data_IF_689495929402
#
_entry.id   IF_689495929402
#
_cell.length_a   1.000
_cell.length_b   1.000
_cell.length_c   1.000
_cell.angle_alpha   90.00
_cell.angle_beta   90.00
_cell.angle_gamma   90.00
#
_symmetry.space_group_name_H-M   'P 1'
#
loop_
_entity.id
_entity.type
_entity.pdbx_description
1 polymer ?
#
# COMPACT_ATOMS: atom_id res chain seq x y z
N UNK A 1 6.42 3.17 17.79
CA UNK A 1 5.97 1.54 17.61
C UNK A 1 4.52 2.20 18.09
N UNK A 2 3.77 1.51 17.14
CA UNK A 2 2.27 1.39 17.28
C UNK A 2 1.57 -0.24 17.44
N UNK A 3 0.87 -0.47 18.33
CA UNK A 3 0.56 -1.50 18.31
C UNK A 3 -0.77 -1.50 17.48
N UNK A 4 -1.32 -2.19 16.98
CA UNK A 4 -2.77 -2.67 16.15
C UNK A 4 -3.25 -4.11 16.65
N UNK A 5 -4.11 -4.10 16.74
CA UNK A 5 -4.97 -5.45 16.76
C UNK A 5 -5.74 -5.99 15.67
N UNK A 6 -4.51 -6.63 15.08
CA UNK A 6 -5.60 -7.59 13.94
C UNK A 6 -5.83 -8.49 14.07
N UNK A 7 -7.24 -8.82 13.15
CA UNK A 7 -7.92 -10.13 13.29
C UNK A 7 -7.35 -11.00 11.90
N UNK A 8 -6.50 -12.27 12.52
CA UNK A 8 -6.30 -13.14 11.39
C UNK A 8 -7.16 -14.11 11.36
N UNK A 9 -7.54 -13.57 9.43
CA UNK A 9 -8.61 -14.44 9.41
C UNK A 9 -7.82 -15.75 8.90
N UNK A 10 -8.02 -16.78 8.94
CA UNK A 10 -7.44 -18.35 8.40
C UNK A 10 -8.73 -19.32 8.30
N UNK A 11 -7.95 -20.54 7.93
CA UNK A 11 -9.21 -21.41 7.33
C UNK A 11 -9.68 -21.96 8.88
N UNK A 12 -8.88 -22.02 9.76
CA UNK A 12 -9.67 -22.47 11.15
C UNK A 12 -10.39 -21.63 12.00
N UNK A 13 -10.84 -20.23 11.48
CA UNK A 13 -11.28 -19.34 11.66
C UNK A 13 -10.72 -17.87 12.07
N UNK A 14 -10.82 -17.29 12.93
CA UNK A 14 -10.62 -15.81 13.16
C UNK A 14 -10.08 -15.41 14.55
N UNK A 15 -8.58 -14.84 14.85
CA UNK A 15 -7.77 -15.06 16.04
C UNK A 15 -7.80 -13.64 15.96
N UNK A 16 -8.12 -12.79 17.10
CA UNK A 16 -6.92 -11.68 17.67
C UNK A 16 -5.53 -11.48 17.58
N UNK A 17 -4.91 -10.59 17.50
CA UNK A 17 -3.54 -10.55 17.56
C UNK A 17 -2.79 -9.11 17.55
N UNK A 18 -2.71 -8.61 18.75
CA UNK A 18 -2.18 -7.22 18.55
C UNK A 18 -0.44 -7.07 18.39
N UNK A 19 -0.06 -6.30 17.30
CA UNK A 19 1.05 -6.71 16.45
C UNK A 19 1.76 -5.31 16.85
N UNK A 20 2.78 -5.30 17.58
CA UNK A 20 3.74 -3.98 17.21
C UNK A 20 4.25 -3.86 16.68
N UNK A 21 3.73 -2.52 15.94
CA UNK A 21 4.25 -2.23 14.78
C UNK A 21 5.20 -1.07 15.01
N UNK A 22 6.95 -1.53 14.65
CA UNK A 22 8.42 -0.24 14.80
C UNK A 22 8.64 -0.03 13.53
N UNK A 23 8.43 -0.28 12.20
CA UNK A 23 8.92 -0.61 11.33
C UNK A 23 8.02 -0.38 9.81
N UNK A 24 7.99 0.77 9.12
CA UNK A 24 6.78 0.33 8.35
C UNK A 24 7.69 1.41 6.69
N UNK A 25 7.72 0.13 5.86
CA UNK A 25 8.15 0.66 4.79
C UNK A 25 7.24 0.33 3.17
N UNK A 26 7.60 1.39 2.82
CA UNK A 26 6.73 1.71 1.44
C UNK A 26 7.81 1.27 -0.11
N UNK A 27 7.58 -0.61 -0.52
CA UNK A 27 8.34 -0.44 -1.57
C UNK A 27 8.09 0.21 -3.11
N UNK A 28 8.32 1.29 -3.78
CA UNK A 28 7.81 1.52 -4.74
C UNK A 28 8.38 1.26 -6.31
N UNK A 29 7.71 1.39 -7.18
CA UNK A 29 8.58 0.82 -8.64
C UNK A 29 8.52 -1.01 -8.24
N UNK A 30 7.65 -1.17 -8.01
CA UNK A 30 7.40 -2.75 -7.72
C UNK A 30 6.89 -3.43 -8.85
N UNK A 31 6.74 -3.28 -10.01
CA UNK A 31 6.24 -3.36 -11.45
C UNK A 31 6.87 -4.83 -11.78
N UNK A 32 6.12 -5.57 -12.32
CA UNK A 32 7.00 -6.81 -12.80
C UNK A 32 7.95 -6.85 -14.37
N UNK A 33 6.95 -6.09 -15.49
CA UNK A 33 7.38 -5.37 -16.52
C UNK A 33 8.50 -4.69 -16.41
N UNK A 34 9.50 -4.98 -16.92
CA UNK A 34 10.87 -4.18 -16.56
C UNK A 34 10.60 -3.24 -17.35
N UNK A 35 10.43 -3.51 -18.50
CA UNK A 35 10.42 -2.69 -19.83
C UNK A 35 9.63 -2.31 -20.19
N UNK A 36 8.20 -2.12 -19.35
CA UNK A 36 7.37 -0.90 -19.17
C UNK A 36 7.58 -0.35 -18.03
N UNK A 37 8.54 -0.79 -16.86
CA UNK A 37 8.75 0.14 -15.88
C UNK A 37 10.08 1.14 -16.49
N UNK A 38 11.02 0.64 -17.02
CA UNK A 38 12.37 1.40 -17.72
C UNK A 38 11.61 2.51 -18.64
N UNK A 39 10.65 2.30 -19.19
CA UNK A 39 9.75 3.07 -20.38
C UNK A 39 9.01 4.02 -19.78
N UNK A 40 8.81 4.09 -18.43
CA UNK A 40 7.70 4.73 -18.04
C UNK A 40 9.00 5.87 -16.87
N UNK A 41 9.91 5.11 -16.69
CA UNK A 41 11.07 5.97 -15.76
C UNK A 41 11.78 6.90 -16.85
N UNK A 42 12.19 6.75 -18.41
CA UNK A 42 12.29 7.40 -19.11
C UNK A 42 11.46 8.62 -20.01
N UNK A 43 10.34 8.44 -19.76
CA UNK A 43 8.76 9.36 -19.79
C UNK A 43 9.35 10.39 -19.09
N UNK A 44 9.64 9.89 -17.54
CA UNK A 44 9.26 11.09 -16.41
C UNK A 44 10.72 11.50 -16.63
N UNK A 45 11.91 11.04 -17.00
CA UNK A 45 13.17 11.88 -17.02
C UNK A 45 13.13 13.35 -18.10
N UNK A 46 12.23 12.72 -18.88
CA UNK A 46 12.24 13.86 -19.90
C UNK A 46 11.07 14.48 -19.46
N UNK A 47 10.21 14.89 -18.47
CA UNK A 47 9.78 15.76 -17.79
C UNK A 47 10.24 16.30 -16.66
N UNK A 48 11.31 15.54 -16.75
CA UNK A 48 12.71 16.22 -15.38
C UNK A 48 12.60 16.19 -13.98
N UNK A 49 12.04 14.65 -14.11
CA UNK A 49 11.53 14.10 -12.80
C UNK A 49 12.98 13.25 -12.41
N UNK A 50 13.32 12.88 -11.30
CA UNK A 50 15.26 12.10 -11.59
C UNK A 50 14.70 10.81 -11.20
N UNK A 51 15.06 9.79 -11.37
CA UNK A 51 14.99 8.70 -11.79
C UNK A 51 15.73 8.19 -10.37
N UNK A 52 14.79 6.59 -10.08
CA UNK A 52 15.34 6.42 -8.64
C UNK A 52 16.44 5.90 -8.92
N UNK A 53 17.15 5.67 -7.75
CA UNK A 53 18.39 5.06 -7.19
C UNK A 53 18.49 3.76 -7.93
N UNK A 54 17.59 2.66 -7.31
CA UNK A 54 17.01 1.82 -7.36
C UNK A 54 15.58 1.17 -7.72
N UNK A 55 15.80 -0.31 -8.28
CA UNK A 55 14.14 -0.60 -8.88
C UNK A 55 14.25 -2.07 -8.22
N UNK A 56 13.26 -2.41 -7.11
CA UNK A 56 12.43 -1.58 -6.36
C UNK A 56 13.32 -0.47 -5.69
N UNK A 57 12.67 0.33 -5.12
CA UNK A 57 12.80 1.31 -4.01
C UNK A 57 12.33 1.49 -2.67
N UNK A 58 12.94 1.50 -1.69
CA UNK A 58 12.65 1.39 -0.32
C UNK A 58 11.99 2.70 0.47
N UNK A 59 11.19 3.63 0.65
CA UNK A 59 10.87 4.54 1.23
C UNK A 59 10.79 4.01 2.98
N UNK A 60 11.15 5.03 3.96
CA UNK A 60 11.19 4.57 5.65
C UNK A 60 10.20 5.67 5.77
N UNK A 61 8.95 5.61 6.58
CA UNK A 61 7.76 6.38 7.01
C UNK A 61 7.83 6.22 8.47
N UNK A 62 7.55 6.78 9.87
CA UNK A 62 7.03 6.60 10.61
C UNK A 62 6.17 5.45 10.77
N UNK A 63 6.33 4.53 11.46
CA UNK A 63 5.29 3.29 11.82
C UNK A 63 3.73 3.97 12.21
N UNK A 64 3.76 5.20 13.23
CA UNK A 64 2.35 5.38 13.36
C UNK A 64 1.55 6.21 12.39
N UNK A 65 2.09 6.55 11.25
CA UNK A 65 1.38 6.45 9.91
C UNK A 65 0.48 5.21 9.79
N UNK A 66 1.18 3.97 9.81
CA UNK A 66 -0.23 3.06 9.66
C UNK A 66 -0.85 2.91 10.24
N UNK A 67 -2.34 2.88 9.79
CA UNK A 67 -3.76 3.30 11.10
C UNK A 67 -5.12 2.75 10.20
N UNK A 68 -5.62 1.79 11.04
CA UNK A 68 -6.94 1.49 10.70
C UNK A 68 -8.26 1.87 10.99
N UNK A 69 -7.99 3.42 11.35
CA UNK A 69 -9.18 4.35 11.31
C UNK A 69 -9.79 4.53 10.14
N UNK A 70 -11.15 4.59 10.30
CA UNK A 70 -12.14 5.18 9.11
C UNK A 70 -11.89 6.39 8.78
N UNK A 71 -10.96 7.15 8.89
CA UNK A 71 -10.92 8.13 8.52
C UNK A 71 -9.82 8.42 8.64
N UNK A 72 -9.11 9.43 7.68
CA UNK A 72 -7.64 10.41 7.90
C UNK A 72 -7.46 11.87 7.65
N UNK A 73 -6.71 12.82 7.80
CA UNK A 73 -7.21 13.96 7.67
C UNK A 73 -5.65 14.35 7.03
N UNK A 74 -5.70 15.43 6.24
CA UNK A 74 -4.93 15.48 4.89
C UNK A 74 -4.80 17.24 5.21
N UNK A 75 -3.66 17.83 4.39
CA UNK A 75 -3.03 19.16 4.21
C UNK A 75 -4.02 19.62 3.20
N UNK A 76 -4.55 20.78 2.90
CA UNK A 76 -5.69 20.85 1.55
C UNK A 76 -6.19 19.62 0.45
N UNK A 77 -6.48 19.82 -0.68
CA UNK A 77 -6.95 18.85 -1.50
C UNK A 77 -6.10 18.29 -2.27
N UNK A 78 -4.77 18.53 -2.41
CA UNK A 78 -3.93 17.63 -3.45
C UNK A 78 -3.29 16.28 -3.12
N UNK A 79 -4.12 15.49 -2.25
CA UNK A 79 -3.98 14.38 -1.82
C UNK A 79 -4.37 13.06 -2.67
N UNK A 80 -4.50 11.92 -2.69
CA UNK A 80 -4.64 10.97 -2.91
C UNK A 80 -4.48 9.53 -2.69
N UNK A 81 -5.57 8.33 -2.30
CA UNK A 81 -5.18 7.23 -1.86
C UNK A 81 -4.45 6.28 -3.54
N UNK A 82 -4.01 5.04 -2.81
CA UNK A 82 -3.39 3.95 -4.15
C UNK A 82 -3.16 3.15 -3.09
N UNK A 83 -4.17 1.76 -3.80
CA UNK A 83 -4.45 0.64 -2.83
C UNK A 83 -2.98 -0.45 -2.87
N UNK A 84 -2.80 -1.16 -2.15
CA UNK A 84 -1.79 -1.89 -2.32
C UNK A 84 -2.18 -3.08 -0.66
N UNK A 85 -1.40 -4.02 -1.10
CA UNK A 85 -1.35 -5.41 -0.47
C UNK A 85 -0.14 -4.51 0.48
N UNK A 86 -0.37 -5.34 1.98
CA UNK A 86 0.72 -4.72 2.85
C UNK A 86 1.09 -5.98 3.62
N UNK A 87 2.80 -6.62 3.88
CA UNK A 87 3.35 -7.84 4.54
C UNK A 87 3.12 -7.16 5.79
N UNK A 88 3.00 -8.27 6.83
CA UNK A 88 3.23 -7.94 8.01
C UNK A 88 4.18 -8.69 8.91
N UNK A 89 5.19 -8.74 9.45
CA UNK A 89 5.58 -9.86 10.35
C UNK A 89 5.51 -9.76 11.69
N UNK A 90 5.30 -10.92 12.30
CA UNK A 90 4.92 -11.05 13.71
C UNK A 90 4.82 -12.45 14.44
N UNK A 91 5.72 -13.07 15.22
CA UNK A 91 6.06 -13.91 15.93
C UNK A 91 6.37 -14.97 14.90
N UNK A 92 7.20 -14.40 13.95
CA UNK A 92 8.09 -15.60 12.91
C UNK A 92 6.93 -16.23 11.63
N UNK A 93 5.56 -15.10 11.52
CA UNK A 93 5.04 -15.68 10.90
C UNK A 93 4.97 -14.20 9.70
N UNK A 94 4.52 -14.52 8.31
CA UNK A 94 4.23 -13.17 7.72
C UNK A 94 2.67 -13.42 7.58
N UNK A 95 2.18 -12.35 7.90
CA UNK A 95 0.96 -11.99 6.81
C UNK A 95 0.77 -10.87 5.50
N UNK A 96 -0.50 -11.11 5.42
CA UNK A 96 -0.86 -9.79 4.02
C UNK A 96 -2.44 -9.20 4.65
N UNK A 97 -2.38 -7.77 4.40
CA UNK A 97 -3.41 -7.45 4.68
C UNK A 97 -3.37 -6.13 2.82
N UNK A 98 -4.11 -5.56 3.16
CA UNK A 98 -4.70 -4.14 2.64
C UNK A 98 -3.65 -2.86 3.53
N UNK A 99 -3.13 -1.69 2.14
CA UNK A 99 -3.17 -0.51 2.86
C UNK A 99 -3.85 0.01 1.70
N UNK A 100 -3.62 1.90 1.96
CA UNK A 100 -3.66 2.72 0.95
C UNK A 100 -2.39 3.60 1.17
N UNK A 101 -1.61 3.21 0.12
CA UNK A 101 0.05 4.41 0.26
C UNK A 101 -0.47 5.55 0.17
N UNK A 102 -1.39 6.04 0.75
CA UNK A 102 -2.12 7.77 0.53
C UNK A 102 -0.83 9.01 0.77
N UNK A 103 -0.97 9.64 -0.85
CA UNK A 103 0.39 10.27 -1.09
C UNK A 103 -0.24 11.85 -1.44
N UNK A 104 0.54 13.01 -1.07
CA UNK A 104 0.44 14.14 -1.02
C UNK A 104 1.07 14.83 -2.33
N UNK A 105 0.43 14.67 -3.72
CA UNK A 105 0.23 15.01 -4.65
C UNK A 105 1.73 16.05 -5.19
N UNK A 106 1.24 17.25 -4.19
CA UNK A 106 1.75 18.65 -4.15
C UNK A 106 3.31 18.29 -3.67
N UNK A 107 3.80 17.64 -2.57
CA UNK A 107 4.94 17.62 -1.96
C UNK A 107 5.00 16.79 -2.36
N UNK A 108 4.09 16.03 -3.21
CA UNK A 108 5.63 14.69 -4.63
C UNK A 108 6.39 15.57 -5.30
N UNK A 109 5.95 16.15 -6.01
CA UNK A 109 6.66 16.79 -6.72
C UNK A 109 8.32 18.03 -6.42
N UNK A 110 8.09 18.16 -4.87
CA UNK A 110 9.29 18.26 -3.73
C UNK A 110 9.95 16.94 -3.46
N UNK A 111 8.93 16.07 -3.48
CA UNK A 111 10.36 14.67 -2.54
C UNK A 111 9.50 13.79 -2.15
N UNK A 112 9.12 12.54 -2.61
CA UNK A 112 8.65 11.41 -2.49
C UNK A 112 8.97 10.42 -1.51
N UNK A 113 9.85 10.53 -0.82
CA UNK A 113 9.73 10.21 0.88
C UNK A 113 8.93 11.22 1.81
N UNK A 114 9.02 12.57 1.21
CA UNK A 114 8.42 13.07 2.13
C UNK A 114 6.95 13.37 2.43
N UNK A 115 6.67 13.41 0.96
CA UNK A 115 4.87 13.05 0.47
C UNK A 115 4.65 11.52 0.92
N UNK A 116 4.99 10.77 0.68
CA UNK A 116 4.57 9.92 1.42
C UNK A 116 4.87 9.76 3.23
N UNK A 117 5.51 10.29 3.73
CA UNK A 117 5.86 10.40 5.41
C UNK A 117 4.29 11.42 6.09
N UNK A 118 4.14 12.57 4.77
CA UNK A 118 3.35 13.55 5.27
C UNK A 118 1.32 12.96 5.42
N UNK A 119 1.32 12.10 4.93
CA UNK A 119 -0.21 11.53 4.58
C UNK A 119 0.07 9.95 5.62
N UNK A 120 -1.71 9.92 6.54
CA UNK A 120 -1.28 8.76 6.83
C UNK A 120 -1.59 7.71 6.03
N UNK A 121 -0.90 5.96 6.45
CA UNK A 121 -1.36 5.00 5.62
C UNK A 121 -2.53 3.97 6.15
N UNK A 122 -3.69 4.31 5.85
CA UNK A 122 -5.00 3.58 6.34
C UNK A 122 -5.02 2.12 5.84
N UNK A 123 -5.40 1.60 6.65
CA UNK A 123 -5.01 -0.58 6.46
C UNK A 123 -6.23 -1.20 7.21
N UNK A 124 -6.44 -2.38 6.50
CA UNK A 124 -7.34 -3.47 7.09
C UNK A 124 -7.29 -3.70 8.22
N UNK A 125 -7.73 -3.93 9.43
CA UNK A 125 -7.67 -4.74 10.93
C UNK A 125 -7.94 -6.14 11.07
N UNK A 126 -7.83 -6.27 9.47
CA UNK A 126 -7.53 -8.03 8.75
C UNK A 126 -6.63 -8.49 8.25
N UNK A 127 -5.61 -9.20 8.52
CA UNK A 127 -4.60 -10.13 7.72
C UNK A 127 -5.18 -11.58 7.20
N UNK A 128 -4.72 -12.17 6.46
CA UNK A 128 -4.61 -13.28 6.16
C UNK A 128 -2.99 -13.80 5.91
N UNK A 129 -2.72 -15.66 6.86
CA UNK A 129 -2.04 -16.11 6.60
C UNK A 129 -1.08 -16.17 5.19
N UNK A 130 0.45 -15.49 4.73
CA UNK A 130 0.78 -15.66 3.58
C UNK A 130 0.82 -16.90 2.80
N UNK A 131 1.28 -18.16 3.97
CA UNK A 131 0.78 -19.43 3.21
C UNK A 131 -0.47 -20.58 3.06
N UNK A 132 -1.44 -19.07 3.43
CA UNK A 132 -2.45 -19.83 2.62
C UNK A 132 -2.90 -19.14 1.40
N UNK A 133 -2.12 -18.07 0.66
CA UNK A 133 -2.38 -17.95 -0.38
C UNK A 133 -0.99 -18.18 -1.05
N UNK A 134 -0.11 -18.17 -0.82
CA UNK A 134 1.41 -18.23 -1.10
C UNK A 134 1.04 -19.18 -3.04
N UNK A 135 0.89 -20.55 -2.63
CA UNK A 135 0.39 -21.03 -3.80
C UNK A 135 -0.33 -20.63 -4.81
N UNK A 136 -1.21 -19.49 -4.85
CA UNK A 136 -1.95 -19.09 -5.61
C UNK A 136 -1.81 -17.51 -5.78
N UNK A 137 -0.68 -16.95 -5.63
CA UNK A 137 -0.61 -15.50 -5.01
C UNK A 137 -0.95 -15.14 -6.04
N UNK A 138 -0.65 -14.96 -7.52
CA UNK A 138 -0.83 -14.33 -8.99
C UNK A 138 -2.32 -14.25 -9.12
N UNK A 139 -3.20 -14.89 -8.94
CA UNK A 139 -4.68 -15.20 -9.38
C UNK A 139 -5.47 -14.02 -8.09
N UNK A 140 -4.83 -13.32 -7.53
CA UNK A 140 -5.42 -12.66 -5.97
C UNK A 140 -5.86 -11.23 -7.05
N UNK A 141 -6.70 -10.35 -6.86
CA UNK A 141 -7.59 -9.22 -7.63
C UNK A 141 -7.49 -8.16 -6.55
N UNK A 142 -6.62 -7.11 -6.94
CA UNK A 142 -6.78 -5.72 -5.88
C UNK A 142 -7.69 -4.94 -6.47
N UNK A 143 -8.40 -4.30 -5.65
CA UNK A 143 -9.18 -2.96 -6.30
C UNK A 143 -9.29 -2.16 -5.11
N UNK A 144 -9.70 -0.25 -5.98
CA UNK A 144 -9.59 0.63 -5.21
C UNK A 144 -10.66 1.24 -5.93
N UNK A 145 -11.47 1.64 -5.11
CA UNK A 145 -13.04 2.99 -5.47
C UNK A 145 -12.87 3.63 -4.70
N UNK A 146 -12.78 5.03 -5.35
CA UNK A 146 -12.69 6.61 -5.09
C UNK A 146 -14.13 7.11 -5.22
N UNK A 147 -14.75 7.87 -3.87
CA UNK A 147 -15.96 8.81 -4.01
C UNK A 147 -15.64 10.27 -4.96
N UNK A 148 -16.01 10.68 -5.67
CA UNK A 148 -15.50 12.05 -6.38
C UNK A 148 -16.86 12.35 -6.72
N UNK A 149 -16.76 13.70 -6.08
CA UNK A 149 -18.08 14.72 -6.46
C UNK A 149 -19.53 13.51 -6.18
N UNK A 150 -19.61 12.87 -4.53
CA UNK A 150 -20.20 11.92 -4.32
C UNK A 150 -20.64 10.99 -4.82
N UNK A 151 -20.31 10.39 -6.15
CA UNK A 151 -19.87 9.25 -7.28
C UNK A 151 -19.29 8.34 -7.03
N UNK A 152 -19.24 7.03 -6.52
CA UNK A 152 -18.62 5.94 -6.77
C UNK A 152 -17.75 5.44 -7.85
N UNK A 153 -16.51 5.50 -7.97
CA UNK A 153 -15.91 5.37 -9.64
C UNK A 153 -15.25 4.25 -9.00
N UNK A 154 -14.90 3.43 -10.02
CA UNK A 154 -13.72 2.47 -9.71
C UNK A 154 -12.48 3.03 -10.31
N UNK A 155 -11.31 2.98 -9.32
CA UNK A 155 -10.18 3.76 -9.19
C UNK A 155 -9.40 3.11 -9.77
N UNK A 156 -8.93 1.73 -9.25
CA UNK A 156 -7.46 0.91 -9.24
C UNK A 156 -8.34 -0.60 -9.58
N UNK A 157 -7.91 -1.16 -10.74
CA UNK A 157 -8.48 -2.61 -10.74
C UNK A 157 -7.21 -3.65 -11.33
N UNK A 158 -6.94 -4.75 -10.79
CA UNK A 158 -6.04 -5.71 -11.45
C UNK A 158 -5.11 -6.96 -10.67
N UNK A 159 -4.86 -7.75 -11.40
CA UNK A 159 -3.93 -8.86 -10.58
C UNK A 159 -3.15 -8.74 -9.64
N UNK A 160 -2.51 -9.22 -8.69
CA UNK A 160 -1.56 -8.58 -7.82
C UNK A 160 -0.21 -8.83 -8.59
N UNK A 161 0.08 -9.52 -9.51
CA UNK A 161 0.55 -10.03 -10.34
C UNK A 161 1.02 -9.06 -11.55
N UNK A 162 0.78 -7.86 -11.36
CA UNK A 162 1.13 -6.72 -11.87
C UNK A 162 2.42 -6.27 -10.81
N UNK A 163 2.40 -6.74 -9.67
CA UNK A 163 3.84 -5.99 -8.97
C UNK A 163 4.07 -7.74 -8.56
N UNK A 164 5.76 -7.54 -8.08
CA UNK A 164 6.49 -8.49 -7.50
C UNK A 164 5.80 -9.29 -6.70
N UNK A 165 5.94 -10.49 -6.63
CA UNK A 165 5.77 -11.16 -5.21
C UNK A 165 6.51 -11.09 -4.02
N UNK A 166 5.64 -11.45 -3.01
CA UNK A 166 6.30 -11.07 -1.65
C UNK A 166 8.17 -11.81 -1.10
N UNK A 167 7.89 -12.77 -1.92
CA UNK A 167 9.03 -13.58 -1.24
C UNK A 167 10.42 -12.40 -2.67
N UNK A 168 9.86 -11.90 -3.68
CA UNK A 168 10.83 -11.33 -4.60
C UNK A 168 11.08 -9.68 -3.54
N UNK A 169 10.11 -9.19 -3.49
CA UNK A 169 10.13 -8.22 -3.28
C UNK A 169 11.10 -8.35 -1.75
N UNK A 170 10.88 -9.36 -0.85
CA UNK A 170 11.30 -9.26 0.49
C UNK A 170 12.81 -9.58 0.20
N UNK A 171 13.13 -10.63 -0.58
CA UNK A 171 14.75 -10.85 -1.84
C UNK A 171 15.43 -9.44 -1.82
N UNK A 172 14.56 -8.39 -2.59
CA UNK A 172 15.20 -7.73 -2.85
C UNK A 172 15.83 -6.38 -1.46
N UNK A 173 14.62 -6.49 -0.64
CA UNK A 173 14.40 -5.44 0.39
C UNK A 173 15.86 -6.05 1.39
N UNK A 174 16.25 -7.15 1.51
CA UNK A 174 17.38 -7.31 1.99
C UNK A 174 18.80 -7.60 1.48
N UNK A 175 18.48 -7.35 0.02
CA UNK A 175 19.46 -7.00 -0.70
C UNK A 175 20.02 -5.73 -0.91
N UNK A 176 19.08 -4.88 -0.44
CA UNK A 176 19.53 -3.51 -0.52
C UNK A 176 19.47 -3.27 1.21
N UNK A 177 19.81 -3.96 2.16
CA UNK A 177 20.34 -3.94 3.59
C UNK A 177 18.71 -3.96 4.69
N UNK A 178 17.91 -4.16 3.91
CA UNK A 178 16.55 -4.11 4.41
C UNK A 178 16.27 -5.19 5.33
N UNK A 179 15.63 -5.19 6.77
CA UNK A 179 15.69 -6.61 7.81
C UNK A 179 14.03 -6.38 7.57
N UNK A 180 13.12 -7.48 7.24
CA UNK A 180 11.98 -7.81 7.75
C UNK A 180 11.46 -8.68 8.72
N UNK A 181 11.53 -8.25 10.01
CA UNK A 181 11.70 -8.90 10.90
C UNK A 181 10.75 -8.72 11.70
N UNK A 182 10.08 -9.23 13.19
CA UNK A 182 8.86 -9.04 13.70
C UNK A 182 8.62 -7.57 13.80
N UNK A 183 7.42 -7.22 13.84
CA UNK A 183 6.76 -5.74 13.94
C UNK A 183 7.05 -4.59 12.84
N UNK A 184 7.57 -5.59 11.48
CA UNK A 184 7.91 -4.63 10.45
C UNK A 184 6.35 -4.89 9.63
N UNK A 185 6.14 -3.76 9.25
CA UNK A 185 5.26 -3.54 7.54
C UNK A 185 5.53 -3.33 6.39
N UNK A 186 5.12 -3.76 5.27
CA UNK A 186 5.67 -3.03 4.25
C UNK A 186 4.55 -2.80 3.15
N UNK A 187 4.10 -1.96 2.71
CA UNK A 187 3.67 -1.57 1.70
C UNK A 187 4.23 -1.83 0.03
N UNK A 188 3.46 -2.93 -0.59
CA UNK A 188 4.51 -3.85 -1.53
C UNK A 188 4.09 -2.85 -3.13
N UNK A 189 3.58 -1.80 -3.19
CA UNK A 189 3.15 -1.03 -4.61
C UNK A 189 2.26 -1.11 -5.11
N UNK A 190 2.00 -0.42 -5.89
CA UNK A 190 -0.06 0.20 -6.26
C UNK A 190 0.22 -0.30 -8.00
N UNK A 191 -1.46 -0.26 -8.34
CA UNK A 191 -1.81 -0.31 -10.02
C UNK A 191 -1.78 1.15 -10.50
N UNK A 192 -1.98 1.42 -11.89
CA UNK A 192 -2.06 2.03 -12.25
C UNK A 192 -3.53 2.89 -11.67
N UNK A 193 -3.41 4.32 -11.93
CA UNK A 193 -5.10 4.47 -11.76
C UNK A 193 -5.84 4.38 -12.47
N UNK A 194 -6.65 4.01 -12.72
CA UNK A 194 -7.85 4.04 -13.83
C UNK A 194 -8.45 5.97 -14.48
N UNK A 195 -8.09 6.54 -15.41
CA UNK A 195 -8.16 7.79 -15.83
C UNK A 195 -7.10 8.85 -15.10
N UNK A 196 -5.89 8.13 -14.32
CA UNK A 196 -5.05 8.76 -13.77
C UNK A 196 -5.32 9.63 -12.53
N UNK A 197 -4.54 9.59 -11.59
CA UNK A 197 -4.57 10.15 -10.06
C UNK A 197 -5.51 11.32 -9.66
N UNK A 198 -6.03 10.94 -8.69
CA UNK A 198 -6.94 12.18 -8.76
C UNK A 198 -7.25 11.91 -6.65
N UNK A 199 -7.33 13.33 -6.36
CA UNK A 199 -7.96 13.17 -5.22
C UNK A 199 -9.63 12.72 -4.68
N UNK A 200 -9.99 12.01 -3.52
CA UNK A 200 -11.17 11.57 -3.18
C UNK A 200 -11.49 12.19 -1.91
N UNK A 201 -12.93 11.94 -1.88
CA UNK A 201 -13.82 12.34 -0.24
C UNK A 201 -13.93 10.52 0.33
N UNK A 202 -13.60 10.24 -0.30
CA UNK A 202 -13.82 8.23 -0.01
C UNK A 202 -12.93 7.45 -0.51
N UNK A 203 -12.17 6.52 -0.08
CA UNK A 203 -11.27 5.60 -0.97
C UNK A 203 -11.80 4.28 0.30
N UNK A 204 -11.83 3.38 -0.55
CA UNK A 204 -11.89 1.70 -0.47
C UNK A 204 -10.74 1.05 -0.93
N UNK A 205 -10.52 0.26 -0.51
CA UNK A 205 -9.45 -1.02 -1.22
C UNK A 205 -10.38 -2.30 -0.63
N UNK A 206 -10.20 -3.21 -1.81
CA UNK A 206 -9.83 -4.96 -1.66
C UNK A 206 -9.17 -5.45 -2.10
N UNK A 207 -8.66 -6.31 -1.47
CA UNK A 207 -7.96 -7.72 -2.37
C UNK A 207 -9.10 -8.83 -1.79
N UNK A 208 -8.89 -9.40 -3.07
CA UNK A 208 -10.16 -10.76 -3.49
C UNK A 208 -9.52 -12.13 -3.79
N UNK A 209 -9.31 -12.83 -3.32
CA UNK A 209 -8.78 -14.14 -3.29
C UNK A 209 -10.06 -15.11 -3.77
N UNK A 210 -10.13 -15.13 -5.04
CA UNK A 210 -10.92 -16.06 -5.69
C UNK A 210 -10.67 -17.87 -5.67
N UNK A 211 -9.72 -18.23 -5.32
CA UNK A 211 -9.62 -19.49 -4.58
C UNK A 211 -9.98 -20.08 -3.75
N UNK A 212 -9.71 -18.66 -2.56
CA UNK A 212 -10.22 -19.42 -1.28
C UNK A 212 -11.76 -19.09 -0.96
N UNK A 213 -12.73 -18.09 -1.77
CA UNK A 213 -13.74 -17.38 -1.76
C UNK A 213 -13.84 -16.01 -0.56
N UNK A 214 -13.00 -15.42 -0.51
CA UNK A 214 -12.85 -14.36 0.70
C UNK A 214 -12.21 -12.96 -0.04
N UNK A 215 -12.47 -12.34 0.90
CA UNK A 215 -11.84 -10.43 -0.11
C UNK A 215 -11.61 -9.99 1.94
N UNK A 216 -10.60 -9.54 1.78
CA UNK A 216 -9.97 -8.48 2.39
C UNK A 216 -10.98 -7.16 2.15
N UNK A 217 -11.34 -6.02 2.80
CA UNK A 217 -11.82 -4.94 2.55
C UNK A 217 -11.52 -3.95 3.88
N UNK A 218 -11.47 -2.77 3.58
CA UNK A 218 -11.28 -1.29 4.09
C UNK A 218 -11.25 -0.17 3.43
N UNK A 219 -11.65 0.65 3.94
CA UNK A 219 -12.09 1.86 3.63
C UNK A 219 -11.87 3.19 4.93
N UNK A 220 -12.04 4.37 3.91
CA UNK A 220 -11.49 5.22 4.95
C UNK A 220 -12.42 7.04 4.51
N UNK A 221 -12.60 7.44 4.96
CA UNK A 221 -13.09 9.04 4.88
C UNK A 221 -11.30 10.05 4.47
N UNK A 222 -11.57 11.31 3.35
CA UNK A 222 -10.31 12.08 3.74
C UNK A 222 -10.93 13.41 3.93
N UNK A 223 -10.43 13.49 5.35
CA UNK A 223 -11.20 15.11 5.58
C UNK A 223 -9.63 16.17 5.30
N UNK A 224 -10.21 16.74 4.50
CA UNK A 224 -9.49 17.87 4.40
C UNK A 224 -9.19 19.22 5.50
N UNK A 225 -7.90 19.59 5.33
CA UNK A 225 -7.46 20.67 6.90
C UNK A 225 -6.99 21.63 5.78
N UNK A 226 -7.85 22.91 6.50
CA UNK A 226 -7.38 24.09 5.78
C UNK A 226 -5.69 24.66 5.53
N UNK A 227 -5.23 25.20 4.63
CA UNK A 227 -3.70 25.51 4.83
C UNK A 227 -2.99 26.92 4.53
N UNK A 228 -3.02 27.32 5.85
CA UNK A 228 -3.08 28.95 6.60
C UNK A 228 -1.78 29.53 6.16
N UNK A 229 -0.70 28.91 5.38
CA UNK A 229 0.14 29.85 4.94
C UNK A 229 1.31 28.90 4.18
#
# INVERSE_FOLDING_TARGET
>A
MKTITFAIDGRDGRTERAIAIDTLVIAGWTGRDTAAMEKHIRELEELGVKRPATTPVFYRVAADRLDPSPAIQVSGGQSSGEAEFVLVRDGGETFVGIASDHTDREVETYGITVSKQMCGKPCANTLWKFDDVAGHWDQLVLRAYATIDGERVLYQEGKVSAMRAPDDLLAQFARHGGRFVDGTAMLCGTLAAIGGIRPAERFEVELDDPVLGRTLRHAYAVDTLPVAG
#
